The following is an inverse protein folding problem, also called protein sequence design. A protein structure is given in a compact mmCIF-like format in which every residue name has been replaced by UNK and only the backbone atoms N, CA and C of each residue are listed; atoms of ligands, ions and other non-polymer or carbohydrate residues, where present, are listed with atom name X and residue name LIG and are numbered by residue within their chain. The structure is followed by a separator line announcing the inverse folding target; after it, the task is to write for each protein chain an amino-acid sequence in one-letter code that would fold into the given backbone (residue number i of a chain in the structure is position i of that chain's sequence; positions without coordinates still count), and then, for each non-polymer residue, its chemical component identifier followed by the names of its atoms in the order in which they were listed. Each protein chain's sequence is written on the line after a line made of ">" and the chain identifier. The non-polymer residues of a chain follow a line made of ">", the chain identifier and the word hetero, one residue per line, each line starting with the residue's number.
data_IF_926156007761
#
_entry.id   IF_926156007761
#
_cell.length_a   1.000
_cell.length_b   1.000
_cell.length_c   1.000
_cell.angle_alpha   90.00
_cell.angle_beta   90.00
_cell.angle_gamma   90.00
#
_symmetry.space_group_name_H-M   'P 1'
#
loop_
_entity.id
_entity.type
_entity.pdbx_description
1 polymer ?
#
# COMPACT_ATOMS: atom_id res chain seq x y z
N UNK A 1 -15.73 57.48 3.52
CA UNK A 1 -15.19 55.77 4.21
C UNK A 1 -16.30 54.84 3.27
N UNK A 2 -15.47 53.85 3.14
CA UNK A 2 -16.50 52.48 1.94
C UNK A 2 -17.24 52.48 3.40
N UNK A 3 -18.74 51.87 3.07
CA UNK A 3 -19.62 51.46 3.52
C UNK A 3 -19.44 50.28 3.69
N UNK A 4 -18.91 49.51 4.85
CA UNK A 4 -18.85 48.02 4.92
C UNK A 4 -20.16 47.58 5.62
N UNK A 5 -20.10 46.38 5.17
CA UNK A 5 -21.55 45.90 5.65
C UNK A 5 -21.46 45.08 7.03
N UNK A 6 -22.05 44.99 7.70
CA UNK A 6 -21.90 44.69 9.32
C UNK A 6 -21.54 43.42 9.20
N UNK A 7 -22.16 42.37 8.45
CA UNK A 7 -21.82 41.13 8.28
C UNK A 7 -20.17 40.78 8.03
N UNK A 8 -19.70 41.36 7.29
CA UNK A 8 -18.66 40.88 6.98
C UNK A 8 -17.20 41.90 7.91
N UNK A 9 -18.18 42.76 8.85
CA UNK A 9 -16.84 42.65 10.08
C UNK A 9 -16.78 41.03 11.08
N UNK A 10 -18.53 41.17 11.23
CA UNK A 10 -18.78 39.68 12.20
C UNK A 10 -18.34 38.57 11.73
N UNK A 11 -17.90 37.98 10.43
CA UNK A 11 -17.19 37.20 10.20
C UNK A 11 -15.96 37.53 10.55
N UNK A 12 -15.33 38.36 9.89
CA UNK A 12 -13.69 38.49 9.90
C UNK A 12 -13.53 38.63 11.65
N UNK A 13 -14.21 39.20 12.59
CA UNK A 13 -14.18 38.44 14.01
C UNK A 13 -14.44 37.43 14.41
N UNK A 14 -15.61 36.33 14.30
CA UNK A 14 -15.56 35.08 13.70
C UNK A 14 -14.32 34.30 13.71
N UNK A 15 -13.80 34.54 12.64
CA UNK A 15 -12.82 33.75 11.88
C UNK A 15 -11.55 34.00 12.94
N UNK A 16 -11.16 35.20 13.44
CA UNK A 16 -10.47 35.63 14.57
C UNK A 16 -10.47 34.96 15.68
N UNK A 17 -11.81 34.79 16.05
CA UNK A 17 -11.89 34.17 17.43
C UNK A 17 -11.74 32.90 16.91
N UNK A 18 -11.93 31.96 15.94
CA UNK A 18 -11.67 30.91 15.59
C UNK A 18 -9.94 30.55 15.36
N UNK A 19 -9.35 31.18 14.89
CA UNK A 19 -7.67 31.18 14.91
C UNK A 19 -7.57 31.25 15.92
N UNK A 20 -7.94 32.25 16.74
CA UNK A 20 -6.82 32.33 18.49
C UNK A 20 -7.30 31.17 19.37
N UNK A 21 -8.59 30.71 19.26
CA UNK A 21 -8.75 29.65 19.87
C UNK A 21 -8.69 28.43 19.63
N UNK A 22 -7.78 27.83 18.56
CA UNK A 22 -7.69 26.18 17.91
C UNK A 22 -5.83 26.83 17.54
N UNK A 23 -4.73 25.74 17.90
CA UNK A 23 -3.71 25.70 17.92
C UNK A 23 -3.56 25.17 16.55
N UNK A 24 -3.86 24.65 15.97
CA UNK A 24 -3.85 24.06 14.99
C UNK A 24 -4.86 24.70 13.39
N UNK A 25 -4.54 25.44 12.65
CA UNK A 25 -5.17 25.89 11.67
C UNK A 25 -4.65 25.12 10.36
N UNK A 26 -6.12 24.58 9.26
CA UNK A 26 -5.73 24.44 8.08
C UNK A 26 -6.78 24.81 7.18
N UNK A 27 -6.27 25.33 5.79
CA UNK A 27 -6.93 25.50 4.30
C UNK A 27 -6.76 24.51 3.73
N UNK A 28 -8.22 24.45 3.79
CA UNK A 28 -8.87 23.19 2.97
C UNK A 28 -9.78 23.87 1.58
N UNK A 29 -9.61 22.67 0.65
CA UNK A 29 -10.44 22.99 -0.40
C UNK A 29 -11.86 22.29 -0.75
N UNK A 30 -12.98 22.85 -0.71
CA UNK A 30 -14.29 22.03 -0.82
C UNK A 30 -14.87 22.00 -2.00
N UNK A 31 -14.08 22.22 -3.09
CA UNK A 31 -14.34 22.15 -4.78
C UNK A 31 -14.91 21.03 -4.96
N UNK A 32 -16.08 21.06 -5.77
CA UNK A 32 -17.03 19.63 -6.21
C UNK A 32 -17.63 18.97 -4.88
N UNK A 33 -17.85 19.32 -4.01
CA UNK A 33 -18.51 18.38 -3.20
C UNK A 33 -19.73 19.04 -3.11
N UNK A 34 -20.44 17.52 -2.95
CA UNK A 34 -21.76 18.14 -3.23
C UNK A 34 -22.47 17.63 -1.57
N UNK A 35 -23.64 18.78 -1.45
CA UNK A 35 -24.27 19.45 -0.18
C UNK A 35 -24.14 18.27 0.82
N UNK A 36 -24.48 17.10 0.54
CA UNK A 36 -25.32 16.12 1.51
C UNK A 36 -23.70 15.27 2.09
N UNK A 37 -22.80 14.79 1.05
CA UNK A 37 -21.33 14.61 1.16
C UNK A 37 -20.63 15.11 2.23
N UNK A 38 -20.38 17.06 1.82
CA UNK A 38 -19.94 17.91 3.21
C UNK A 38 -20.87 17.70 4.44
N UNK A 39 -22.43 17.57 4.06
CA UNK A 39 -22.91 17.65 5.93
C UNK A 39 -22.43 16.27 6.68
N UNK A 40 -22.83 14.84 5.82
CA UNK A 40 -22.18 13.96 6.10
C UNK A 40 -20.64 14.08 6.77
N UNK A 41 -19.63 14.59 5.92
CA UNK A 41 -18.57 14.76 6.48
C UNK A 41 -18.04 15.88 7.92
N UNK A 42 -19.46 16.85 7.82
CA UNK A 42 -19.30 17.69 8.97
C UNK A 42 -19.75 16.81 9.89
N UNK A 43 -21.05 16.03 10.13
CA UNK A 43 -20.96 15.55 10.76
C UNK A 43 -20.00 14.34 11.67
N UNK A 44 -19.18 13.81 11.04
CA UNK A 44 -17.93 13.00 11.01
C UNK A 44 -16.90 13.85 11.80
N UNK A 45 -16.84 15.19 11.69
CA UNK A 45 -15.60 15.72 12.06
C UNK A 45 -16.10 16.88 13.24
N UNK A 46 -17.42 16.35 13.93
CA UNK A 46 -18.46 17.08 15.01
C UNK A 46 -17.53 16.64 16.18
N UNK A 47 -16.92 17.41 17.10
CA UNK A 47 -16.09 17.77 18.33
C UNK A 47 -15.00 17.57 17.94
N UNK A 48 -14.09 17.02 16.62
CA UNK A 48 -12.85 16.71 16.15
C UNK A 48 -12.15 18.25 15.64
N UNK A 49 -13.30 18.79 14.43
CA UNK A 49 -12.72 19.89 13.58
C UNK A 49 -13.39 20.91 13.34
N UNK A 50 -13.40 22.27 13.73
CA UNK A 50 -14.87 23.38 13.11
C UNK A 50 -13.98 23.38 11.99
N UNK A 51 -15.11 23.61 10.74
CA UNK A 51 -14.92 23.46 9.53
C UNK A 51 -15.63 25.24 9.30
N UNK A 52 -15.39 26.76 8.64
CA UNK A 52 -15.69 27.51 8.69
C UNK A 52 -15.44 27.66 7.03
N UNK A 53 -16.04 27.71 6.17
CA UNK A 53 -16.36 28.73 4.86
C UNK A 53 -16.34 30.17 5.20
N UNK A 54 -15.66 30.59 3.95
CA UNK A 54 -15.32 32.09 4.28
C UNK A 54 -14.88 32.53 2.91
N UNK A 55 -15.43 33.98 2.55
CA UNK A 55 -14.93 34.58 1.20
C UNK A 55 -12.65 34.70 1.50
N UNK A 56 -12.53 34.43 0.22
CA UNK A 56 -10.77 34.55 0.72
C UNK A 56 -10.08 35.53 1.10
N UNK A 57 -10.92 37.05 0.84
CA UNK A 57 -10.36 38.19 1.50
C UNK A 57 -10.78 38.36 2.72
N UNK A 58 -11.88 37.68 2.98
CA UNK A 58 -12.27 37.77 4.86
C UNK A 58 -11.40 36.85 5.56
N UNK A 59 -10.86 35.96 5.30
CA UNK A 59 -9.81 35.14 5.64
C UNK A 59 -8.59 35.67 5.57
N UNK A 60 -7.93 36.23 4.18
CA UNK A 60 -6.77 37.22 4.60
C UNK A 60 -6.87 37.90 5.58
N UNK A 61 -7.77 38.63 5.38
CA UNK A 61 -7.72 39.81 6.40
C UNK A 61 -7.69 39.68 7.95
N UNK A 62 -8.41 38.65 8.15
CA UNK A 62 -8.42 37.50 9.30
C UNK A 62 -6.67 37.30 9.80
N UNK A 63 -6.43 36.54 8.61
CA UNK A 63 -4.81 35.94 9.14
C UNK A 63 -3.63 37.06 9.31
N UNK A 64 -4.34 38.49 8.37
CA UNK A 64 -3.08 39.60 8.55
C UNK A 64 -3.38 40.40 10.10
N UNK A 65 -4.91 40.67 10.38
CA UNK A 65 -4.97 40.79 12.12
C UNK A 65 -4.33 40.08 13.17
N UNK A 66 -4.24 38.76 12.76
CA UNK A 66 -3.56 37.53 13.67
C UNK A 66 -2.38 37.25 13.80
N UNK A 67 -1.96 37.83 12.59
CA UNK A 67 -0.17 37.84 12.75
C UNK A 67 0.70 38.81 13.71
N UNK A 68 -0.42 39.77 14.45
CA UNK A 68 0.64 39.77 15.85
C UNK A 68 0.42 38.73 16.88
N UNK A 69 -0.14 37.81 16.51
CA UNK A 69 -0.83 37.15 17.73
C UNK A 69 0.31 36.04 17.41
N UNK A 70 0.21 35.43 16.24
CA UNK A 70 0.85 33.82 15.65
C UNK A 70 1.76 34.27 14.70
N UNK A 71 2.76 34.47 14.69
CA UNK A 71 4.05 34.66 13.78
C UNK A 71 3.85 33.64 12.00
N UNK A 72 4.11 33.74 11.34
CA UNK A 72 4.12 33.05 10.14
C UNK A 72 2.32 32.19 9.93
N UNK A 73 1.05 32.83 9.96
CA UNK A 73 0.39 32.54 10.23
C UNK A 73 -0.47 33.35 8.62
N UNK A 74 0.70 33.93 7.86
CA UNK A 74 0.15 35.13 6.83
C UNK A 74 0.38 34.27 5.74
N UNK A 75 1.57 33.53 5.52
CA UNK A 75 2.40 32.49 4.56
C UNK A 75 0.88 31.13 4.24
N UNK A 76 -0.13 30.88 5.36
CA UNK A 76 -1.35 30.06 4.82
C UNK A 76 -1.85 30.75 3.49
N UNK A 77 -2.14 31.62 3.61
CA UNK A 77 -2.78 32.51 2.62
C UNK A 77 -2.54 32.18 0.91
N UNK A 78 -0.91 31.97 0.67
CA UNK A 78 -0.63 31.79 -0.41
C UNK A 78 -0.80 30.40 -0.77
N UNK A 79 -1.86 29.21 0.10
CA UNK A 79 -2.15 27.66 0.00
C UNK A 79 -3.61 28.01 -0.41
N UNK A 80 -4.30 29.55 -0.73
CA UNK A 80 -5.72 29.32 -0.74
C UNK A 80 -6.38 29.71 -2.38
N UNK A 81 -5.93 28.16 -2.64
CA UNK A 81 -6.75 27.85 -4.02
C UNK A 81 -8.01 27.34 -4.46
N UNK A 82 -9.04 27.33 -5.56
CA UNK A 82 -10.31 26.76 -4.93
C UNK A 82 -11.36 27.63 -4.03
N UNK A 83 -11.87 26.68 -3.61
CA UNK A 83 -12.95 26.91 -2.50
C UNK A 83 -12.46 26.92 -1.22
N UNK A 84 -11.97 27.88 -1.24
CA UNK A 84 -11.40 27.59 0.19
C UNK A 84 -12.55 27.90 1.59
N UNK A 85 -12.53 27.05 2.39
CA UNK A 85 -12.49 26.85 4.15
C UNK A 85 -11.43 26.43 5.25
N UNK A 86 -11.57 27.41 6.32
CA UNK A 86 -10.79 27.30 7.30
C UNK A 86 -11.51 26.00 8.09
N UNK A 87 -10.33 25.24 8.66
CA UNK A 87 -10.61 23.95 9.53
C UNK A 87 -9.43 24.44 10.61
N UNK A 88 -10.18 24.30 11.89
CA UNK A 88 -9.81 24.63 13.06
C UNK A 88 -9.72 22.99 13.89
N UNK A 89 -8.84 22.75 14.63
CA UNK A 89 -8.72 21.78 15.21
C UNK A 89 -7.51 22.00 16.71
N UNK A 90 -7.94 21.52 17.73
CA UNK A 90 -6.81 21.35 18.78
C UNK A 90 -5.78 19.83 18.16
N UNK A 91 -5.88 19.36 17.20
CA UNK A 91 -5.33 17.81 16.76
C UNK A 91 -4.61 18.03 15.95
N UNK A 92 -3.17 17.43 16.42
CA UNK A 92 -2.06 17.61 15.30
C UNK A 92 -2.59 16.68 13.68
N UNK A 93 -1.63 18.03 13.28
CA UNK A 93 -1.85 18.31 11.44
C UNK A 93 -1.73 16.77 11.28
N UNK A 94 -0.94 15.55 11.12
CA UNK A 94 -0.26 14.84 10.19
C UNK A 94 -2.26 13.83 10.49
N UNK A 95 -2.32 13.63 12.33
CA UNK A 95 -4.04 12.69 12.12
C UNK A 95 -5.20 14.06 11.61
N UNK A 96 -4.76 15.05 11.42
CA UNK A 96 -5.88 15.33 10.96
C UNK A 96 -6.14 15.22 9.08
N UNK A 97 -4.74 15.19 8.68
CA UNK A 97 -4.64 15.18 7.29
C UNK A 97 -5.07 13.59 7.52
N UNK A 98 -4.75 12.57 7.68
CA UNK A 98 -5.42 11.12 8.25
C UNK A 98 -7.05 11.11 8.37
N UNK A 99 -7.54 11.63 9.35
CA UNK A 99 -8.63 11.52 8.86
C UNK A 99 -9.66 12.74 7.97
N UNK A 100 -9.19 13.28 7.35
CA UNK A 100 -9.84 14.01 6.22
C UNK A 100 -9.70 12.92 4.75
N UNK A 101 -9.08 12.33 4.94
CA UNK A 101 -8.52 11.34 3.92
C UNK A 101 -9.11 10.14 3.92
N UNK A 102 -9.04 9.54 5.43
CA UNK A 102 -10.10 8.33 6.17
C UNK A 102 -12.07 8.79 5.17
N UNK A 103 -11.92 10.01 5.45
CA UNK A 103 -13.21 10.20 5.02
C UNK A 103 -13.89 10.68 3.98
N UNK A 104 -12.75 10.93 2.73
CA UNK A 104 -13.37 10.91 1.71
C UNK A 104 -14.48 10.07 1.38
N UNK A 105 -15.29 10.21 0.80
CA UNK A 105 -16.14 9.16 -0.26
C UNK A 105 -16.21 9.71 -1.46
N UNK A 106 -16.42 7.65 -1.95
CA UNK A 106 -16.27 7.32 -3.61
C UNK A 106 -17.83 8.62 -3.87
N UNK A 107 -17.68 9.33 -5.24
CA UNK A 107 -18.24 9.88 -5.63
C UNK A 107 -18.72 8.85 -7.41
N UNK A 108 -20.08 9.28 -7.74
CA UNK A 108 -20.08 9.13 -9.28
C UNK A 108 -19.51 10.17 -10.58
N UNK A 109 -18.71 9.45 -11.32
CA UNK A 109 -17.95 11.05 -12.43
C UNK A 109 -18.81 11.12 -12.90
N UNK A 110 -19.15 12.77 -13.28
CA UNK A 110 -20.02 13.83 -13.30
C UNK A 110 -18.75 13.75 -15.09
N UNK A 111 -20.23 14.20 -16.18
CA UNK A 111 -19.86 14.05 -17.60
C UNK A 111 -18.77 15.57 -17.50
N UNK A 112 -18.10 15.65 -18.43
CA UNK A 112 -17.07 17.10 -18.23
C UNK A 112 -16.04 17.17 -16.98
N UNK A 113 -16.22 16.51 -16.20
CA UNK A 113 -15.66 16.57 -15.24
C UNK A 113 -14.14 16.27 -15.53
N UNK A 114 -12.96 16.58 -14.66
CA UNK A 114 -11.46 15.88 -14.91
C UNK A 114 -11.04 15.49 -14.11
N UNK A 115 -10.80 14.29 -14.50
CA UNK A 115 -10.13 12.80 -13.80
C UNK A 115 -8.95 13.24 -12.92
N UNK A 116 -8.72 12.90 -11.35
CA UNK A 116 -7.89 13.42 -10.63
C UNK A 116 -6.92 12.46 -10.67
N UNK A 117 -7.61 10.84 -10.55
CA UNK A 117 -6.53 9.97 -10.89
C UNK A 117 -7.19 8.89 -11.78
N UNK A 118 -6.87 7.74 -12.49
CA UNK A 118 -6.81 7.03 -13.23
C UNK A 118 -8.31 6.08 -12.90
N UNK A 119 -9.01 6.39 -14.04
CA UNK A 119 -9.91 5.51 -13.70
C UNK A 119 -10.01 3.87 -14.39
N UNK A 120 -9.71 3.35 -13.58
CA UNK A 120 -9.74 1.75 -13.70
C UNK A 120 -11.21 1.55 -13.20
N UNK A 121 -11.47 0.38 -14.18
CA UNK A 121 -12.52 -0.81 -14.28
C UNK A 121 -11.99 -2.00 -14.17
N UNK A 122 -12.25 -2.82 -12.48
CA UNK A 122 -11.39 -3.83 -12.03
C UNK A 122 -12.01 -5.37 -13.20
N UNK A 123 -11.40 -6.70 -13.26
CA UNK A 123 -11.85 -7.71 -13.73
C UNK A 123 -12.84 -8.34 -13.00
N UNK A 124 -13.90 -8.58 -13.30
CA UNK A 124 -15.03 -9.52 -12.57
C UNK A 124 -16.20 -9.18 -13.12
N UNK A 125 -17.14 -10.14 -12.72
CA UNK A 125 -18.48 -10.36 -12.70
C UNK A 125 -19.62 -8.55 -12.87
N UNK A 126 -20.02 -8.28 -13.84
CA UNK A 126 -20.85 -6.77 -13.64
C UNK A 126 -22.05 -7.39 -12.89
N UNK A 127 -22.70 -8.50 -12.43
CA UNK A 127 -24.00 -9.00 -12.44
C UNK A 127 -25.09 -8.78 -13.26
N UNK A 128 -25.13 -8.07 -14.45
CA UNK A 128 -25.85 -7.56 -15.50
C UNK A 128 -25.85 -8.78 -16.41
N UNK A 129 -27.32 -8.96 -17.06
CA UNK A 129 -27.86 -10.19 -18.18
C UNK A 129 -27.45 -9.31 -18.87
N UNK A 130 -26.97 -10.79 -20.32
CA UNK A 130 -26.85 -10.30 -21.44
C UNK A 130 -27.81 -9.35 -22.29
N UNK A 131 -27.44 -8.17 -22.79
CA UNK A 131 -28.14 -7.41 -23.17
C UNK A 131 -27.74 -5.89 -24.21
N UNK A 132 -28.65 -5.03 -24.53
CA UNK A 132 -27.55 -3.83 -25.18
C UNK A 132 -26.99 -3.59 -24.21
N UNK A 133 -26.64 -3.30 -22.69
CA UNK A 133 -25.55 -2.99 -22.17
C UNK A 133 -23.81 -3.33 -22.23
N UNK A 134 -24.25 -4.82 -22.64
CA UNK A 134 -22.91 -4.98 -23.54
C UNK A 134 -22.24 -4.89 -24.57
N UNK A 135 -23.30 -3.83 -25.60
CA UNK A 135 -22.69 -2.72 -26.75
C UNK A 135 -22.32 -1.87 -25.97
N UNK A 136 -23.00 -1.34 -25.47
CA UNK A 136 -22.72 0.05 -24.25
C UNK A 136 -21.50 -0.02 -23.71
N UNK A 137 -20.53 -1.20 -22.92
CA UNK A 137 -19.55 -1.09 -22.59
C UNK A 137 -18.60 -1.37 -23.70
N UNK A 138 -18.45 -1.99 -24.35
CA UNK A 138 -17.41 -1.91 -25.67
C UNK A 138 -17.40 -0.85 -26.32
N UNK A 139 -18.43 0.06 -26.37
CA UNK A 139 -18.15 1.54 -26.80
C UNK A 139 -17.62 2.14 -26.20
N UNK A 140 -17.57 2.03 -25.29
CA UNK A 140 -17.26 3.08 -24.10
C UNK A 140 -15.62 2.73 -23.58
N UNK A 141 -14.57 1.50 -24.48
CA UNK A 141 -13.46 0.72 -24.65
C UNK A 141 -13.58 -0.21 -23.53
N UNK A 142 -14.47 -0.66 -22.90
CA UNK A 142 -14.48 -1.93 -21.80
C UNK A 142 -14.51 -3.11 -22.50
N UNK A 143 -13.53 -3.74 -22.65
CA UNK A 143 -13.68 -5.25 -22.76
C UNK A 143 -13.95 -6.25 -22.00
N UNK A 144 -15.43 -6.40 -22.60
CA UNK A 144 -16.86 -7.16 -21.63
C UNK A 144 -17.21 -8.46 -22.78
N UNK A 145 -16.84 -9.75 -21.84
CA UNK A 145 -17.87 -10.69 -22.45
C UNK A 145 -18.72 -11.68 -22.13
N UNK A 146 -19.82 -12.29 -22.54
CA UNK A 146 -20.87 -13.33 -21.80
C UNK A 146 -19.98 -14.55 -21.27
N UNK A 147 -20.10 -14.89 -20.31
CA UNK A 147 -19.72 -15.84 -19.40
C UNK A 147 -20.91 -16.20 -18.58
N UNK A 148 -21.43 -17.30 -18.30
CA UNK A 148 -22.49 -17.89 -17.75
C UNK A 148 -23.17 -17.80 -17.48
N UNK A 149 -24.07 -16.75 -18.47
CA UNK A 149 -25.33 -16.12 -19.06
C UNK A 149 -25.52 -14.51 -18.28
N UNK A 150 -23.71 -13.93 -17.78
CA UNK A 150 -23.95 -12.63 -17.41
C UNK A 150 -22.91 -11.78 -18.20
N UNK A 151 -22.34 -10.74 -18.23
CA UNK A 151 -21.58 -9.63 -18.67
C UNK A 151 -20.49 -9.59 -17.75
N UNK A 152 -19.26 -10.08 -17.82
CA UNK A 152 -18.04 -10.55 -17.40
C UNK A 152 -17.25 -9.15 -18.28
N UNK A 153 -16.45 -8.28 -17.14
CA UNK A 153 -15.05 -8.10 -17.72
C UNK A 153 -13.84 -8.34 -17.57
N UNK A 154 -13.70 -8.47 -19.16
CA UNK A 154 -12.46 -10.07 -19.49
C UNK A 154 -10.87 -9.45 -19.09
N UNK A 155 -10.55 -8.02 -18.52
CA UNK A 155 -9.01 -7.70 -18.33
C UNK A 155 -9.40 -6.74 -18.02
N UNK A 156 -8.56 -5.91 -16.61
CA UNK A 156 -8.94 -4.53 -15.82
C UNK A 156 -7.74 -3.89 -17.05
N UNK A 157 -8.60 -2.51 -17.00
CA UNK A 157 -8.43 -1.59 -18.01
C UNK A 157 -8.78 -0.17 -17.80
N UNK A 158 -7.81 1.05 -18.25
CA UNK A 158 -8.15 2.03 -17.46
C UNK A 158 -8.56 2.82 -18.50
N UNK A 159 -9.93 3.55 -18.44
CA UNK A 159 -10.53 3.98 -19.46
C UNK A 159 -10.50 5.20 -19.58
N UNK A 160 -9.70 6.09 -18.44
CA UNK A 160 -9.68 7.61 -18.89
C UNK A 160 -8.43 8.16 -17.79
N UNK A 161 -7.23 7.76 -18.20
CA UNK A 161 -6.18 8.72 -17.86
C UNK A 161 -6.27 9.72 -16.83
N UNK A 162 -5.81 10.18 -15.79
CA UNK A 162 -5.60 11.19 -14.93
C UNK A 162 -5.25 12.42 -15.53
N UNK A 163 -6.63 13.53 -15.45
CA UNK A 163 -5.97 14.88 -16.18
C UNK A 163 -6.96 14.94 -17.71
N UNK A 164 -7.69 13.61 -17.94
CA UNK A 164 -9.13 14.19 -19.03
C UNK A 164 -10.33 14.22 -18.39
N UNK A 165 -10.89 14.43 -19.58
CA UNK A 165 -12.61 14.77 -19.36
C UNK A 165 -13.06 13.41 -19.53
N UNK A 166 -13.65 13.36 -18.32
CA UNK A 166 -14.64 12.11 -19.08
C UNK A 166 -16.09 12.28 -19.73
N UNK A 167 -16.24 11.50 -20.80
CA UNK A 167 -17.21 11.43 -21.50
C UNK A 167 -18.49 11.03 -21.29
N UNK A 168 -19.46 11.15 -21.70
CA UNK A 168 -20.89 11.45 -21.01
C UNK A 168 -21.37 10.00 -20.68
N UNK A 169 -20.81 9.25 -22.45
CA UNK A 169 -21.35 7.83 -22.18
C UNK A 169 -20.56 7.13 -20.87
N UNK A 170 -18.97 7.42 -20.88
CA UNK A 170 -18.09 6.79 -19.61
C UNK A 170 -18.91 6.97 -18.32
N UNK A 171 -19.27 8.35 -17.63
CA UNK A 171 -19.84 8.39 -16.64
C UNK A 171 -21.83 7.79 -16.67
N UNK A 172 -21.92 7.69 -17.87
CA UNK A 172 -23.57 6.84 -17.90
C UNK A 172 -23.02 5.66 -17.44
N UNK A 173 -22.10 4.97 -18.12
CA UNK A 173 -21.99 3.28 -17.98
C UNK A 173 -21.43 3.31 -16.07
N UNK A 174 -20.23 3.78 -15.61
CA UNK A 174 -20.18 3.86 -14.55
C UNK A 174 -21.32 4.14 -13.43
N UNK A 175 -21.43 4.62 -13.98
CA UNK A 175 -23.09 4.94 -12.55
C UNK A 175 -24.06 3.66 -12.59
N UNK A 176 -24.29 3.18 -13.94
CA UNK A 176 -24.78 1.81 -13.85
C UNK A 176 -23.98 0.97 -13.11
N UNK A 177 -23.17 0.61 -13.64
CA UNK A 177 -22.27 -0.36 -12.41
C UNK A 177 -22.14 -0.39 -11.37
N UNK A 178 -22.68 0.87 -10.96
CA UNK A 178 -22.40 1.26 -8.90
C UNK A 178 -20.71 1.78 -9.16
N UNK A 179 -20.30 1.97 -10.00
CA UNK A 179 -18.73 2.41 -10.06
C UNK A 179 -18.95 3.60 -9.49
N UNK A 180 -18.08 3.94 -8.11
CA UNK A 180 -17.80 5.38 -8.20
C UNK A 180 -16.20 6.03 -8.40
N UNK A 181 -15.71 6.13 -9.31
CA UNK A 181 -14.53 6.59 -9.79
C UNK A 181 -13.60 7.95 -8.86
N UNK A 182 -14.35 8.76 -8.69
CA UNK A 182 -13.68 10.21 -8.14
C UNK A 182 -14.05 9.98 -6.92
N UNK A 183 -12.92 10.57 -6.21
CA UNK A 183 -13.01 10.69 -4.48
C UNK A 183 -13.48 12.27 -4.30
N UNK A 184 -14.44 12.39 -3.43
CA UNK A 184 -14.91 13.92 -2.81
C UNK A 184 -14.39 13.66 -1.65
N UNK A 185 -13.97 14.53 -1.14
CA UNK A 185 -13.69 14.67 0.09
C UNK A 185 -13.19 16.10 0.31
N UNK A 186 -12.54 16.36 1.56
CA UNK A 186 -12.08 17.57 2.57
C UNK A 186 -10.55 17.84 2.31
N UNK A 187 -10.23 18.43 0.49
CA UNK A 187 -8.54 18.01 0.69
C UNK A 187 -7.60 19.39 1.29
N UNK A 188 -6.99 18.78 2.28
CA UNK A 188 -6.31 19.55 3.52
C UNK A 188 -5.24 20.31 2.36
N UNK A 189 -5.09 21.44 2.22
CA UNK A 189 -4.02 22.40 1.50
C UNK A 189 -2.91 22.60 2.13
N UNK A 190 -2.90 23.02 3.05
CA UNK A 190 -2.00 23.53 4.13
C UNK A 190 -2.34 23.43 5.58
N UNK A 191 -1.41 23.49 6.68
CA UNK A 191 -2.01 23.17 7.94
C UNK A 191 -0.69 23.96 9.33
N UNK A 192 -0.96 25.16 9.62
CA UNK A 192 -0.43 25.77 10.18
C UNK A 192 -0.38 25.28 11.90
N UNK A 193 0.73 24.94 12.40
CA UNK A 193 1.06 24.30 13.97
C UNK A 193 2.26 24.83 14.33
N UNK A 194 2.50 25.63 15.45
CA UNK A 194 3.53 25.96 16.45
C UNK A 194 4.59 26.58 15.58
N UNK A 195 3.96 27.91 14.76
CA UNK A 195 5.11 28.77 13.69
C UNK A 195 5.19 28.24 12.33
N UNK A 196 4.97 26.78 12.46
CA UNK A 196 5.66 25.88 11.12
C UNK A 196 4.13 26.08 10.29
N UNK A 197 4.55 25.79 8.75
CA UNK A 197 3.27 25.72 7.95
C UNK A 197 3.62 23.99 7.54
N UNK A 198 3.12 23.46 7.10
CA UNK A 198 2.67 21.76 6.70
C UNK A 198 2.34 21.87 5.54
N UNK A 199 2.13 21.64 4.15
CA UNK A 199 1.35 21.50 3.16
C UNK A 199 1.28 19.85 2.69
N UNK A 200 0.08 19.38 2.45
CA UNK A 200 -0.67 18.44 1.94
C UNK A 200 0.73 17.17 1.52
N UNK A 201 1.81 17.66 1.05
CA UNK A 201 2.72 16.79 0.24
C UNK A 201 3.63 16.29 1.62
N UNK A 202 3.84 17.14 2.58
CA UNK A 202 4.81 16.87 4.03
C UNK A 202 3.63 15.97 4.83
N UNK A 203 2.61 16.26 5.07
CA UNK A 203 1.11 15.57 5.76
C UNK A 203 0.73 14.22 5.04
N UNK A 204 1.11 14.02 4.15
CA UNK A 204 0.88 12.80 2.85
C UNK A 204 2.02 11.86 3.72
N UNK A 205 2.22 11.15 5.05
CA UNK A 205 3.18 10.18 5.49
C UNK A 205 2.33 8.80 5.48
N UNK A 206 2.51 7.78 4.11
CA UNK A 206 2.37 6.38 4.45
C UNK A 206 3.46 5.51 5.87
N UNK A 207 2.57 4.96 6.25
CA UNK A 207 3.12 4.80 7.59
C UNK A 207 3.93 3.30 7.26
N UNK A 208 3.26 2.39 6.44
CA UNK A 208 3.71 1.15 6.15
C UNK A 208 5.22 1.27 5.03
N UNK A 209 5.07 2.17 4.53
CA UNK A 209 6.18 2.81 2.99
C UNK A 209 7.29 2.92 4.69
N UNK A 210 6.71 4.33 4.78
CA UNK A 210 7.75 4.87 6.64
C UNK A 210 8.50 3.61 7.26
N UNK A 211 7.84 2.28 7.64
CA UNK A 211 8.23 1.40 8.28
C UNK A 211 9.29 0.56 7.96
N UNK A 212 8.68 0.34 6.24
CA UNK A 212 9.63 -0.38 5.73
C UNK A 212 10.77 -0.02 5.44
N UNK A 213 11.09 1.71 4.98
CA UNK A 213 12.46 2.05 4.75
C UNK A 213 13.27 2.10 5.76
N UNK A 214 12.84 2.36 7.31
CA UNK A 214 13.30 2.36 8.60
C UNK A 214 13.96 0.96 8.55
N UNK A 215 13.38 -0.44 8.27
CA UNK A 215 14.11 -1.97 8.11
C UNK A 215 14.64 -1.53 7.40
N UNK A 216 15.12 -1.80 5.93
CA UNK A 216 15.25 -1.11 5.20
C UNK A 216 16.82 -0.71 5.46
N UNK A 217 16.59 0.65 5.79
CA UNK A 217 17.53 0.96 6.78
C UNK A 217 18.63 0.92 7.72
N UNK A 218 18.01 0.11 8.69
CA UNK A 218 18.44 -0.73 10.02
C UNK A 218 19.57 -2.53 9.10
N UNK A 219 18.87 -2.87 7.93
CA UNK A 219 19.20 -4.35 7.37
C UNK A 219 20.85 -3.46 6.73
N UNK A 220 20.67 -1.95 5.95
CA UNK A 220 21.88 -1.81 4.96
C UNK A 220 22.97 -1.26 6.19
N UNK A 221 22.42 -0.89 7.24
CA UNK A 221 23.24 -0.21 8.30
C UNK A 221 24.19 -1.75 8.66
N UNK A 222 23.45 -2.98 9.53
CA UNK A 222 24.06 -3.95 10.27
C UNK A 222 24.89 -4.50 9.00
N UNK A 223 24.77 -4.83 7.94
CA UNK A 223 25.38 -5.27 6.77
C UNK A 223 26.61 -4.25 6.39
N UNK A 224 26.46 -2.81 6.17
CA UNK A 224 27.50 -2.16 6.28
C UNK A 224 28.67 -2.49 7.64
N UNK A 225 28.00 -2.92 8.69
CA UNK A 225 28.79 -3.10 10.23
C UNK A 225 29.29 -3.89 10.33
N UNK A 226 28.45 -5.64 9.59
CA UNK A 226 29.40 -6.72 9.49
C UNK A 226 30.67 -6.91 8.29
N UNK A 227 30.29 -5.76 7.20
CA UNK A 227 31.16 -6.24 5.98
C UNK A 227 32.31 -5.14 6.25
N UNK A 228 32.50 -3.74 7.05
CA UNK A 228 33.46 -2.87 7.38
C UNK A 228 34.27 -3.58 9.13
N UNK A 229 34.06 -4.75 9.20
CA UNK A 229 34.29 -5.37 10.48
C UNK A 229 34.21 -4.30 11.38
N UNK A 230 32.86 -3.27 11.66
CA UNK A 230 32.77 -2.66 13.04
C UNK A 230 32.02 -3.13 13.61
N UNK A 231 32.61 -3.75 14.94
CA UNK A 231 31.91 -4.26 15.60
C UNK A 231 31.02 -3.44 16.58
N UNK A 232 29.68 -3.84 16.97
CA UNK A 232 28.12 -3.26 17.61
C UNK A 232 27.63 -4.35 18.14
N UNK A 233 26.95 -4.16 19.42
CA UNK A 233 26.14 -5.26 20.21
C UNK A 233 25.76 -6.23 19.25
N UNK A 234 24.69 -5.88 18.01
CA UNK A 234 24.09 -6.85 17.12
C UNK A 234 24.64 -6.79 16.36
N UNK A 235 25.94 -6.99 15.66
CA UNK A 235 26.62 -7.38 15.19
C UNK A 235 27.73 -8.11 15.31
N UNK A 236 28.39 -8.17 16.28
CA UNK A 236 29.50 -8.75 16.71
C UNK A 236 29.30 -10.24 16.90
N UNK A 237 28.46 -10.63 16.95
CA UNK A 237 27.78 -12.03 16.94
C UNK A 237 28.13 -12.79 15.14
N UNK A 238 27.29 -12.05 14.44
CA UNK A 238 27.55 -12.81 13.32
C UNK A 238 28.43 -12.30 12.56
N UNK A 239 29.56 -11.27 12.94
CA UNK A 239 31.16 -10.69 12.63
C UNK A 239 32.13 -11.85 12.72
N UNK A 240 31.78 -12.76 13.95
CA UNK A 240 32.77 -13.71 14.83
C UNK A 240 32.00 -15.13 13.85
N UNK A 241 31.23 -15.09 13.73
CA UNK A 241 30.27 -16.63 12.79
C UNK A 241 31.22 -16.28 11.38
N UNK A 242 30.89 -15.05 10.88
CA UNK A 242 31.36 -14.61 9.27
C UNK A 242 33.01 -14.84 9.52
N UNK A 243 33.81 -14.45 9.98
CA UNK A 243 35.17 -15.18 10.33
C UNK A 243 35.65 -16.00 10.72
N UNK A 244 34.77 -16.69 11.34
CA UNK A 244 35.32 -18.09 11.50
C UNK A 244 35.07 -19.24 10.40
N UNK A 245 33.92 -18.87 9.67
CA UNK A 245 33.02 -19.56 8.42
C UNK A 245 34.26 -19.24 7.13
N UNK A 246 34.95 -17.88 6.99
CA UNK A 246 35.94 -17.98 6.13
C UNK A 246 37.00 -18.27 6.23
N UNK A 247 37.40 -18.23 7.61
CA UNK A 247 39.19 -19.18 8.15
C UNK A 247 38.84 -20.38 8.04
N UNK A 248 37.58 -21.10 7.96
CA UNK A 248 37.46 -22.56 7.22
C UNK A 248 37.84 -22.46 6.26
N UNK A 249 37.02 -21.85 5.93
CA UNK A 249 36.64 -22.17 3.76
C UNK A 249 38.43 -21.87 3.63
N UNK A 250 38.85 -20.82 3.88
CA UNK A 250 40.49 -21.18 3.32
C UNK A 250 41.38 -21.99 4.07
N UNK A 251 41.40 -22.74 5.17
CA UNK A 251 41.54 -23.67 5.61
C UNK A 251 41.45 -25.01 4.56
N UNK A 252 40.75 -25.12 4.06
CA UNK A 252 39.63 -25.95 3.17
C UNK A 252 40.13 -26.00 2.04
N UNK A 253 40.45 -24.71 1.37
CA UNK A 253 41.11 -24.31 -0.05
C UNK A 253 42.37 -24.27 0.15
N UNK A 254 42.89 -24.25 0.97
CA UNK A 254 44.53 -24.05 1.22
C UNK A 254 44.91 -25.56 1.40
N UNK A 255 44.23 -26.86 1.91
CA UNK A 255 44.01 -28.22 2.20
C UNK A 255 45.05 -28.45 3.76
N UNK A 256 44.95 -27.64 4.56
CA UNK A 256 45.54 -27.40 5.65
C UNK A 256 44.58 -28.31 6.47
N UNK A 257 45.21 -29.56 6.94
CA UNK A 257 44.67 -30.25 7.69
C UNK A 257 45.20 -30.18 9.19
N UNK A 258 43.59 -29.70 10.29
CA UNK A 258 43.33 -29.62 11.10
C UNK A 258 42.32 -29.94 11.47
N UNK A 259 42.32 -30.06 13.05
CA UNK A 259 40.84 -30.88 14.09
C UNK A 259 39.36 -30.32 13.20
N UNK A 260 39.27 -29.28 13.33
CA UNK A 260 38.27 -28.82 12.73
C UNK A 260 37.72 -28.96 10.39
N UNK A 261 39.14 -28.75 10.60
CA UNK A 261 38.92 -28.70 8.77
C UNK A 261 39.13 -30.49 7.75
N UNK A 262 39.49 -31.07 8.52
CA UNK A 262 39.85 -32.41 7.88
C UNK A 262 38.38 -33.29 7.38
N UNK A 263 37.37 -33.21 8.46
CA UNK A 263 36.18 -33.91 7.98
C UNK A 263 35.91 -33.03 6.89
N UNK A 264 35.78 -31.38 7.23
CA UNK A 264 35.39 -30.76 5.41
C UNK A 264 36.18 -30.52 3.66
N UNK A 265 38.00 -31.68 4.16
CA UNK A 265 38.35 -31.65 3.23
C UNK A 265 38.26 -32.87 2.86
N UNK A 266 38.09 -33.69 3.52
CA UNK A 266 38.00 -35.42 3.01
C UNK A 266 36.23 -35.06 2.36
N UNK A 267 35.60 -34.35 3.20
CA UNK A 267 34.45 -34.33 1.97
C UNK A 267 34.31 -33.87 0.85
N UNK A 268 35.42 -32.71 0.71
CA UNK A 268 35.59 -32.19 -0.11
C UNK A 268 36.38 -32.85 -1.47
N UNK A 269 37.37 -33.31 -0.72
CA UNK A 269 37.85 -34.41 -1.69
C UNK A 269 37.41 -36.04 -2.42
N UNK A 270 36.42 -36.00 -1.12
CA UNK A 270 35.36 -37.25 -1.94
C UNK A 270 34.33 -36.48 -2.94
N UNK A 271 33.98 -35.53 -3.19
CA UNK A 271 33.00 -34.53 -3.81
C UNK A 271 33.94 -34.38 -5.31
N UNK A 272 35.16 -34.21 -5.26
CA UNK A 272 35.71 -33.86 -6.39
C UNK A 272 36.13 -35.28 -6.95
N UNK A 273 36.56 -36.17 -6.25
CA UNK A 273 36.65 -37.58 -6.82
C UNK A 273 35.17 -38.22 -7.78
N UNK A 274 34.40 -38.12 -7.06
CA UNK A 274 33.64 -38.56 -7.43
C UNK A 274 32.52 -37.61 -9.26
N UNK A 275 32.96 -36.16 -8.68
CA UNK A 275 32.79 -35.58 -10.08
C UNK A 275 33.37 -35.72 -11.08
N UNK A 276 34.98 -36.33 -11.06
CA UNK A 276 36.35 -36.55 -11.71
C UNK A 276 35.60 -38.05 -12.64
N UNK A 277 34.84 -38.88 -11.59
CA UNK A 277 34.52 -40.22 -12.23
C UNK A 277 33.80 -40.14 -13.17
N UNK A 278 32.12 -39.23 -12.46
CA UNK A 278 31.59 -39.15 -13.44
C UNK A 278 31.34 -38.91 -14.77
N UNK A 279 32.57 -38.18 -15.08
CA UNK A 279 32.59 -37.58 -16.18
C UNK A 279 33.73 -38.08 -17.33
N UNK A 280 34.51 -39.70 -16.40
CA UNK A 280 35.36 -40.43 -17.02
C UNK A 280 34.52 -41.81 -17.32
N UNK A 281 32.88 -41.61 -16.54
CA UNK A 281 32.22 -43.34 -16.66
C UNK A 281 32.06 -43.61 -18.20
N UNK A 282 32.75 -43.28 -19.18
CA UNK A 282 32.26 -43.09 -20.70
C UNK A 282 33.40 -44.21 -20.99
N UNK A 283 34.52 -44.08 -20.41
CA UNK A 283 35.69 -44.45 -20.86
C UNK A 283 35.90 -46.30 -20.25
N UNK A 284 36.26 -47.28 -21.58
CA UNK A 284 36.33 -48.59 -20.57
C UNK A 284 37.53 -48.63 -20.08
N UNK A 285 37.46 -48.92 -18.49
CA UNK A 285 38.30 -49.76 -17.95
C UNK A 285 38.43 -48.28 -16.99
N UNK A 286 38.22 -47.44 -16.97
CA UNK A 286 38.55 -46.33 -16.33
C UNK A 286 38.12 -46.38 -15.02
N UNK A 287 36.78 -46.84 -14.59
CA UNK A 287 36.31 -47.07 -12.70
C UNK A 287 36.42 -48.59 -12.30
N UNK A 288 36.69 -48.58 -11.17
CA UNK A 288 36.59 -49.54 -10.25
C UNK A 288 35.04 -49.88 -10.01
N UNK A 289 34.71 -51.25 -9.79
CA UNK A 289 33.74 -51.51 -8.87
C UNK A 289 33.15 -50.79 -8.19
N UNK A 290 33.87 -50.69 -6.96
CA UNK A 290 33.50 -50.31 -5.75
C UNK A 290 33.64 -48.21 -6.40
N UNK A 291 33.94 -47.74 -7.08
CA UNK A 291 33.85 -46.05 -7.33
C UNK A 291 32.37 -45.99 -8.25
N UNK A 292 32.07 -46.88 -8.90
CA UNK A 292 30.81 -47.22 -10.04
C UNK A 292 29.94 -47.75 -9.25
N UNK A 293 29.93 -48.04 -8.00
CA UNK A 293 28.65 -48.17 -7.18
C UNK A 293 28.23 -47.10 -6.05
N UNK A 294 29.89 -46.16 -5.90
CA UNK A 294 29.60 -45.00 -5.14
C UNK A 294 28.71 -43.91 -5.82
N UNK A 295 29.38 -43.97 -7.27
CA UNK A 295 28.49 -43.11 -8.12
C UNK A 295 26.83 -43.30 -8.54
N UNK A 296 26.63 -44.32 -8.46
CA UNK A 296 25.67 -45.10 -8.83
C UNK A 296 24.72 -44.23 -7.29
N UNK A 297 25.30 -44.57 -6.44
CA UNK A 297 24.21 -44.19 -4.53
C UNK A 297 23.97 -42.90 -5.07
N UNK A 298 24.57 -42.05 -5.57
CA UNK A 298 25.42 -40.09 -5.44
C UNK A 298 23.87 -39.64 -6.29
N UNK A 299 23.70 -40.76 -7.63
CA UNK A 299 22.46 -40.29 -8.89
C UNK A 299 21.15 -40.78 -7.82
N UNK A 300 20.84 -41.68 -7.25
CA UNK A 300 20.16 -42.03 -6.36
C UNK A 300 19.57 -40.99 -5.24
N UNK A 301 20.43 -40.27 -4.63
CA UNK A 301 20.06 -39.29 -3.67
C UNK A 301 20.00 -38.27 -4.70
N UNK A 302 20.13 -38.43 -5.66
CA UNK A 302 19.88 -36.49 -6.79
C UNK A 302 18.58 -36.61 -7.79
N UNK A 303 18.13 -37.83 -7.68
CA UNK A 303 16.92 -37.66 -7.96
C UNK A 303 15.59 -37.29 -7.25
N UNK A 304 14.85 -36.06 -7.41
CA UNK A 304 13.49 -36.08 -7.08
C UNK A 304 12.67 -37.16 -6.74
N UNK A 305 12.28 -37.60 -5.83
CA UNK A 305 11.29 -38.38 -5.78
C UNK A 305 9.85 -37.93 -6.27
N UNK A 306 9.72 -38.32 -7.53
CA UNK A 306 8.48 -37.77 -8.11
C UNK A 306 7.93 -39.25 -7.69
N UNK A 307 7.09 -38.35 -6.59
CA UNK A 307 5.62 -39.72 -6.10
C UNK A 307 4.60 -39.46 -7.27
N UNK A 308 4.73 -40.44 -7.92
CA UNK A 308 3.65 -40.82 -9.23
C UNK A 308 1.96 -41.35 -8.86
N UNK A 309 1.85 -40.39 -8.38
CA UNK A 309 0.13 -40.72 -7.75
C UNK A 309 -0.47 -40.58 -9.05
N UNK A 310 -1.04 -41.42 -10.21
CA UNK A 310 -2.21 -41.25 -10.66
C UNK A 310 -2.74 -43.19 -10.99
N UNK A 311 -3.67 -43.10 -10.30
CA UNK A 311 -4.94 -43.97 -11.42
C UNK A 311 -5.99 -44.27 -9.93
N UNK A 312 -7.20 -43.40 -9.69
CA UNK A 312 -8.29 -43.71 -10.19
C UNK A 312 -8.67 -44.90 -10.36
N UNK A 313 -10.22 -45.25 -9.65
CA UNK A 313 -11.19 -44.64 -9.28
C UNK A 313 -12.48 -45.52 -8.82
N UNK A 314 -13.21 -44.81 -7.90
CA UNK A 314 -14.47 -45.46 -7.17
C UNK A 314 -14.52 -45.37 -5.71
N UNK A 315 -15.14 -44.37 -5.19
CA UNK A 315 -16.49 -44.35 -4.52
C UNK A 315 -16.81 -43.08 -3.78
N UNK A 316 -17.12 -42.20 -3.73
CA UNK A 316 -17.95 -40.59 -3.63
C UNK A 316 -19.36 -40.87 -3.12
N UNK A 317 -19.44 -41.74 -1.83
CA UNK A 317 -21.06 -41.61 -0.91
C UNK A 317 -20.77 -41.31 0.23
N UNK A 318 -19.91 -40.97 0.88
CA UNK A 318 -19.84 -40.86 2.74
C UNK A 318 -19.17 -39.98 3.20
N UNK A 319 -19.60 -38.62 2.72
CA UNK A 319 -18.90 -37.45 4.18
C UNK A 319 -19.93 -36.32 3.60
N UNK A 320 -21.11 -36.20 3.80
CA UNK A 320 -22.12 -35.45 4.69
C UNK A 320 -22.52 -35.62 6.02
N UNK A 321 -22.36 -36.13 6.38
CA UNK A 321 -22.80 -37.01 7.76
C UNK A 321 -21.44 -36.49 9.32
N UNK A 322 -20.49 -36.19 8.66
CA UNK A 322 -18.78 -35.98 10.24
C UNK A 322 -19.09 -34.13 10.40
N UNK A 323 -19.86 -33.56 9.46
CA UNK A 323 -19.64 -32.19 10.28
C UNK A 323 -20.60 -31.92 11.33
N UNK A 324 -21.75 -31.92 10.80
CA UNK A 324 -22.76 -31.59 12.07
C UNK A 324 -22.87 -32.12 13.39
N UNK A 325 -22.04 -33.90 13.69
CA UNK A 325 -21.97 -34.30 14.74
C UNK A 325 -20.69 -33.32 15.76
N UNK A 326 -19.74 -33.02 14.82
CA UNK A 326 -18.28 -31.79 15.60
C UNK A 326 -19.52 -30.50 15.81
N UNK A 327 -20.05 -30.11 15.49
CA UNK A 327 -20.90 -28.85 16.08
C UNK A 327 -21.87 -29.21 17.18
N UNK A 328 -22.39 -30.08 17.29
CA UNK A 328 -23.44 -30.37 18.42
C UNK A 328 -22.94 -30.99 19.24
N UNK A 329 -21.31 -31.44 19.91
CA UNK A 329 -20.91 -31.44 20.56
C UNK A 329 -20.40 -30.30 21.53
N UNK A 330 -19.97 -29.06 21.26
CA UNK A 330 -19.80 -28.08 21.45
C UNK A 330 -20.71 -27.20 22.14
N UNK A 331 -21.84 -27.50 21.72
CA UNK A 331 -23.31 -26.26 22.35
C UNK A 331 -23.72 -26.74 23.59
N UNK A 332 -23.26 -28.23 24.04
CA UNK A 332 -23.49 -29.03 25.25
C UNK A 332 -22.93 -28.56 26.82
N UNK A 333 -21.92 -27.73 26.40
CA UNK A 333 -20.77 -27.49 27.41
C UNK A 333 -20.86 -25.95 28.27
N UNK A 334 -21.74 -25.22 27.41
CA UNK A 334 -21.90 -23.59 28.05
C UNK A 334 -23.58 -23.53 27.97
N UNK A 335 -24.49 -24.44 28.21
CA UNK A 335 -25.84 -23.81 28.40
C UNK A 335 -25.96 -24.19 30.15
#
# INVERSE_FOLDING_TARGET
>A
MAHVAEWKKEEVNELKSLIDKYDVIGIVDLLNIPAKQLQEMRKSLHNKAVIRMSKKNLIDLALEDCNASKNNIVDLSEHMEGQVAVIATEMNPFKLYKILEDSKTSAPAKPGAIATDDIVIPEGDTGFEPGPFLGELQQVGIPAKIDKGKIVVSKETVLVEAGEEVSAAVASTLSRMDINPMEVGIDLRAVYEEEAIYTSEVLAIDEEQTLADVQNAFRNAFNLSVNAAIPTEETISTIITLAYTRAINVGVDAAIMTSETSEPIIGLAQAKMLALASEVSGTEGALDDELAEKLSNVAVAAAPVVEETVEEEEEEEEEEDAEEEAAAGLGALFG
#
